data_IF_017426258291
#
_entry.id   IF_017426258291
#
_cell.length_a   1.000
_cell.length_b   1.000
_cell.length_c   1.000
_cell.angle_alpha   90.00
_cell.angle_beta   90.00
_cell.angle_gamma   90.00
#
_symmetry.space_group_name_H-M   'P 1'
#
loop_
_entity.id
_entity.type
_entity.pdbx_description
1 polymer ?
#
# COMPACT_ATOMS: atom_id res chain seq x y z
N UNK A 1 -37.97 18.40 40.84
CA UNK A 1 -36.85 18.86 39.99
C UNK A 1 -36.14 17.86 39.30
N UNK A 2 -36.38 18.05 37.90
CA UNK A 2 -35.00 16.88 37.04
C UNK A 2 -35.75 17.92 35.37
N UNK A 3 -35.58 18.66 35.25
CA UNK A 3 -35.53 19.51 33.66
C UNK A 3 -34.29 20.28 33.22
N UNK A 4 -33.41 20.35 33.80
CA UNK A 4 -32.17 21.54 33.86
C UNK A 4 -30.79 20.61 33.18
N UNK A 5 -30.70 19.13 34.08
CA UNK A 5 -29.50 18.31 32.94
C UNK A 5 -30.13 18.38 32.01
N UNK A 6 -30.75 17.69 30.93
CA UNK A 6 -29.94 17.49 29.71
C UNK A 6 -30.22 18.42 28.70
N UNK A 7 -30.13 20.07 29.19
CA UNK A 7 -30.09 21.30 28.23
C UNK A 7 -28.52 21.27 28.32
N UNK A 8 -27.97 21.05 29.24
CA UNK A 8 -26.70 21.54 29.81
C UNK A 8 -25.49 20.57 29.25
N UNK A 9 -25.73 19.38 29.15
CA UNK A 9 -25.26 18.58 28.39
C UNK A 9 -24.83 18.51 26.93
N UNK A 10 -26.01 19.16 26.68
CA UNK A 10 -26.54 18.88 24.84
C UNK A 10 -25.11 20.33 24.71
N UNK A 11 -25.19 21.23 24.95
CA UNK A 11 -24.74 22.54 25.00
C UNK A 11 -23.09 22.18 24.75
N UNK A 12 -22.41 21.61 26.05
CA UNK A 12 -21.17 20.75 26.62
C UNK A 12 -20.63 19.91 25.62
N UNK A 13 -21.61 19.41 24.83
CA UNK A 13 -21.24 18.07 23.78
C UNK A 13 -21.15 18.64 22.48
N UNK A 14 -22.09 19.62 22.30
CA UNK A 14 -21.77 20.57 20.97
C UNK A 14 -20.53 21.64 21.27
N UNK A 15 -20.49 22.47 22.05
CA UNK A 15 -18.88 22.83 22.75
C UNK A 15 -17.62 22.07 22.49
N UNK A 16 -17.90 20.87 22.92
CA UNK A 16 -16.74 19.97 22.86
C UNK A 16 -16.30 19.68 20.85
N UNK A 17 -17.68 19.06 20.47
CA UNK A 17 -17.17 18.95 19.16
C UNK A 17 -16.88 19.96 18.51
N UNK A 18 -17.55 21.17 18.51
CA UNK A 18 -17.09 22.85 18.30
C UNK A 18 -15.18 23.21 18.56
N UNK A 19 -14.64 22.67 19.96
CA UNK A 19 -13.17 22.52 20.17
C UNK A 19 -12.33 21.02 19.52
N UNK A 20 -13.04 19.88 19.04
CA UNK A 20 -12.37 19.41 17.88
C UNK A 20 -12.30 19.14 16.41
N UNK A 21 -13.28 20.70 16.15
CA UNK A 21 -13.05 21.17 14.43
C UNK A 21 -12.22 22.49 14.94
N UNK A 22 -10.76 22.64 14.58
CA UNK A 22 -10.20 22.15 13.67
C UNK A 22 -9.42 20.94 14.00
N UNK A 23 -8.90 19.82 13.17
CA UNK A 23 -8.33 18.27 13.96
C UNK A 23 -7.19 18.69 14.77
N UNK A 24 -7.15 18.12 15.35
CA UNK A 24 -5.43 18.35 16.83
C UNK A 24 -4.72 17.41 16.59
N UNK A 25 -3.40 17.34 16.23
CA UNK A 25 -2.42 16.42 15.58
C UNK A 25 -1.40 16.57 16.89
N UNK A 26 -0.84 16.12 17.59
CA UNK A 26 -0.15 15.66 18.71
C UNK A 26 0.67 14.44 18.77
N UNK A 27 2.16 14.72 17.75
CA UNK A 27 2.79 13.69 17.77
C UNK A 27 3.75 13.76 19.13
N UNK A 28 4.43 12.65 19.89
CA UNK A 28 4.91 12.46 21.01
C UNK A 28 5.93 11.25 20.55
N UNK A 29 7.50 11.58 21.01
CA UNK A 29 8.78 10.85 20.76
C UNK A 29 8.96 10.62 21.94
N UNK A 30 8.61 10.60 23.42
CA UNK A 30 8.84 9.73 24.24
C UNK A 30 8.12 8.92 24.65
N UNK A 31 6.25 8.87 24.63
CA UNK A 31 5.70 7.90 24.92
C UNK A 31 6.38 6.20 24.73
N UNK A 32 6.41 6.40 23.61
CA UNK A 32 6.80 5.09 22.96
C UNK A 32 8.42 4.77 23.17
N UNK A 33 9.23 4.30 23.71
CA UNK A 33 10.55 3.79 23.55
C UNK A 33 11.43 3.96 21.81
N UNK A 34 10.64 2.82 21.58
CA UNK A 34 10.62 1.86 19.94
C UNK A 34 10.13 3.01 18.70
N UNK A 35 8.74 3.66 19.14
CA UNK A 35 8.37 4.19 18.04
C UNK A 35 8.27 5.91 18.02
N UNK A 36 7.73 7.30 17.03
CA UNK A 36 6.90 8.05 17.35
C UNK A 36 5.88 7.85 17.34
N UNK A 37 4.83 8.61 18.27
CA UNK A 37 3.64 8.40 18.47
C UNK A 37 2.95 9.11 17.88
N UNK A 38 1.68 9.13 16.98
CA UNK A 38 1.14 9.51 16.57
C UNK A 38 -0.01 9.68 16.85
N UNK A 39 -1.10 11.25 17.33
CA UNK A 39 -2.42 10.88 17.69
C UNK A 39 -3.17 12.56 17.35
N UNK A 40 -4.53 11.70 16.86
CA UNK A 40 -5.55 12.73 15.82
C UNK A 40 -6.81 12.36 16.42
N UNK A 41 -7.02 13.76 17.30
CA UNK A 41 -8.27 14.23 17.65
C UNK A 41 -9.29 15.04 16.36
N UNK A 42 -10.44 14.10 16.40
CA UNK A 42 -10.98 15.75 15.25
C UNK A 42 -12.81 14.98 15.40
N UNK A 43 -13.38 16.08 14.95
CA UNK A 43 -14.54 15.73 14.82
C UNK A 43 -14.98 14.47 13.67
N UNK A 44 -16.26 13.60 14.18
CA UNK A 44 -16.03 12.57 12.90
C UNK A 44 -17.22 12.65 11.75
N UNK A 45 -15.86 12.96 10.88
CA UNK A 45 -16.38 13.14 9.21
C UNK A 45 -16.25 11.70 8.91
N UNK A 46 -16.65 11.57 7.62
CA UNK A 46 -16.40 9.77 7.06
C UNK A 46 -15.10 9.99 5.91
N UNK A 47 -14.56 8.68 5.83
CA UNK A 47 -13.30 9.32 5.25
C UNK A 47 -11.57 9.79 5.51
N UNK A 48 -11.87 9.86 6.89
CA UNK A 48 -10.79 10.48 7.49
C UNK A 48 -9.53 9.66 7.96
N UNK A 49 -9.89 8.30 7.95
CA UNK A 49 -8.71 7.25 8.63
C UNK A 49 -8.48 7.15 7.36
N UNK A 50 -8.77 7.24 6.03
CA UNK A 50 -8.35 6.59 4.87
C UNK A 50 -7.17 7.65 4.88
N UNK A 51 -7.80 8.98 4.19
CA UNK A 51 -6.48 10.24 4.59
C UNK A 51 -5.38 10.35 5.26
N UNK A 52 -5.69 9.82 6.49
CA UNK A 52 -4.47 9.51 7.41
C UNK A 52 -3.52 8.60 7.16
N UNK A 53 -3.92 7.45 6.91
CA UNK A 53 -3.42 6.03 6.42
C UNK A 53 -2.38 6.76 4.86
N UNK A 54 -3.59 7.35 4.27
CA UNK A 54 -2.85 7.88 2.81
C UNK A 54 -0.97 8.59 3.01
N UNK A 55 -1.30 10.07 4.21
CA UNK A 55 -0.51 10.79 4.14
C UNK A 55 0.73 9.91 5.10
N UNK A 56 0.39 8.90 6.03
CA UNK A 56 1.51 8.18 6.70
C UNK A 56 1.99 7.21 5.55
N UNK A 57 1.22 6.66 4.28
CA UNK A 57 1.99 6.04 3.98
C UNK A 57 2.82 6.74 2.94
N UNK A 58 2.19 8.56 1.97
CA UNK A 58 3.46 8.85 1.05
C UNK A 58 4.32 9.00 1.80
N UNK A 59 4.72 9.27 3.35
CA UNK A 59 5.79 9.51 3.72
C UNK A 59 6.87 7.99 4.10
N UNK A 60 6.57 7.36 3.35
CA UNK A 60 7.09 5.92 3.71
C UNK A 60 7.04 5.52 5.16
N UNK A 61 6.09 6.10 6.26
CA UNK A 61 6.49 5.47 7.43
C UNK A 61 5.97 4.13 7.86
N UNK A 62 6.48 3.34 8.68
CA UNK A 62 5.88 2.04 9.12
C UNK A 62 4.91 1.83 10.09
N UNK A 63 3.85 1.83 10.27
CA UNK A 63 2.45 1.67 11.15
C UNK A 63 3.06 0.26 11.95
N UNK A 64 3.53 0.70 13.10
CA UNK A 64 3.98 -0.70 13.93
C UNK A 64 2.88 -1.11 14.65
N UNK A 65 1.58 -0.12 15.86
CA UNK A 65 0.67 -0.41 15.97
C UNK A 65 -0.32 0.78 15.84
N UNK A 66 -1.54 0.56 15.65
CA UNK A 66 -2.46 1.60 15.99
C UNK A 66 -3.83 1.39 16.55
N UNK A 67 -4.10 2.45 16.92
CA UNK A 67 -5.83 1.92 17.76
C UNK A 67 -6.72 3.18 17.23
N UNK A 68 -7.47 3.13 16.60
CA UNK A 68 -8.88 3.75 15.71
C UNK A 68 -9.84 3.52 16.85
N UNK A 69 -10.68 4.83 16.58
CA UNK A 69 -12.01 5.05 17.81
C UNK A 69 -12.37 6.05 17.35
N UNK A 70 -13.90 6.16 16.90
CA UNK A 70 -14.95 6.98 16.18
C UNK A 70 -15.90 6.38 17.23
N UNK A 71 -16.31 7.31 18.01
CA UNK A 71 -17.40 6.94 18.71
C UNK A 71 -18.12 8.24 18.76
N UNK A 72 -19.63 8.22 18.37
CA UNK A 72 -20.49 9.32 17.76
C UNK A 72 -20.25 10.27 17.48
N UNK A 73 -19.83 11.39 17.93
CA UNK A 73 -19.66 12.60 16.71
C UNK A 73 -18.18 13.17 16.55
N UNK A 74 -17.09 12.21 17.81
CA UNK A 74 -16.00 12.49 17.23
C UNK A 74 -14.61 11.41 17.06
N UNK A 75 -13.56 11.39 16.57
CA UNK A 75 -12.73 10.00 16.67
C UNK A 75 -11.41 10.41 17.32
N UNK A 76 -10.90 9.75 17.83
CA UNK A 76 -9.36 9.33 18.07
C UNK A 76 -8.57 7.93 17.65
N UNK A 77 -7.52 8.87 16.77
CA UNK A 77 -6.51 7.30 15.87
C UNK A 77 -4.91 7.77 16.80
N UNK A 78 -4.67 6.50 17.00
CA UNK A 78 -3.19 6.67 17.58
C UNK A 78 -2.48 5.84 16.70
N UNK A 79 -1.47 6.41 15.84
CA UNK A 79 -0.31 5.62 15.23
C UNK A 79 0.73 5.47 15.84
N UNK A 80 1.59 4.32 16.16
CA UNK A 80 2.89 4.11 16.37
C UNK A 80 3.61 3.38 15.14
N UNK A 81 4.49 4.95 14.97
CA UNK A 81 4.92 4.63 13.63
C UNK A 81 6.59 4.62 13.78
N UNK A 82 7.57 4.44 12.44
CA UNK A 82 8.93 4.17 12.56
C UNK A 82 8.92 4.80 11.19
N UNK A 83 10.48 4.95 10.76
CA UNK A 83 10.92 5.10 9.08
C UNK A 83 10.80 3.52 8.61
N UNK A 84 11.96 3.20 7.83
CA UNK A 84 11.99 2.46 7.03
C UNK A 84 12.98 1.18 7.69
N UNK A 85 13.40 1.63 8.25
CA UNK A 85 14.81 1.01 9.12
C UNK A 85 14.52 0.62 10.48
N UNK A 86 13.07 1.05 10.61
CA UNK A 86 12.64 0.88 12.55
C UNK A 86 12.72 2.06 13.20
N UNK A 87 13.87 3.08 12.56
CA UNK A 87 13.56 4.06 13.98
C UNK A 87 12.76 4.70 14.37
N UNK A 88 13.02 6.05 15.03
CA UNK A 88 11.80 7.53 15.34
C UNK A 88 12.21 8.27 14.44
N UNK A 89 11.47 8.81 13.97
CA UNK A 89 11.16 9.95 13.31
C UNK A 89 11.46 11.05 14.13
N UNK A 90 12.56 11.31 13.87
CA UNK A 90 13.32 12.66 14.51
C UNK A 90 13.45 13.91 13.46
N UNK A 91 13.00 13.60 12.27
CA UNK A 91 13.41 14.72 10.73
C UNK A 91 12.34 15.86 11.64
N UNK A 92 12.59 17.13 11.83
CA UNK A 92 11.09 18.21 11.65
C UNK A 92 10.62 18.26 10.59
N UNK A 93 11.62 18.54 9.55
CA UNK A 93 10.58 19.08 7.88
C UNK A 93 9.39 17.85 8.23
N UNK A 94 9.61 16.03 8.25
CA UNK A 94 8.36 15.32 8.42
C UNK A 94 7.58 15.72 9.68
N UNK A 95 7.81 16.06 10.61
CA UNK A 95 7.15 16.04 11.83
C UNK A 95 6.77 17.18 11.48
N UNK A 96 6.75 18.74 11.03
CA UNK A 96 6.06 19.77 10.87
C UNK A 96 5.31 19.66 9.57
N UNK A 97 5.91 18.82 8.98
CA UNK A 97 4.78 18.20 7.38
C UNK A 97 3.65 17.59 7.98
N UNK A 98 3.38 16.23 8.83
CA UNK A 98 2.35 15.44 9.32
C UNK A 98 1.62 16.82 10.25
N UNK A 99 1.91 17.33 11.01
CA UNK A 99 1.46 18.61 11.68
C UNK A 99 0.47 19.08 10.79
N UNK A 100 0.84 19.48 10.18
CA UNK A 100 0.37 20.57 8.86
C UNK A 100 -0.60 19.69 8.13
N UNK A 101 -0.60 19.02 7.48
CA UNK A 101 -1.14 17.67 6.84
C UNK A 101 -2.32 16.97 7.18
N UNK A 102 -2.43 16.84 8.24
CA UNK A 102 -3.18 16.50 9.41
C UNK A 102 -3.78 17.21 10.48
N UNK A 103 -3.70 18.16 10.60
CA UNK A 103 -3.83 19.58 11.05
C UNK A 103 -5.10 20.38 10.68
N UNK A 104 -5.19 21.58 11.59
CA UNK A 104 -6.25 22.67 11.16
C UNK A 104 -6.21 23.07 10.21
N UNK A 105 -4.95 23.06 9.39
CA UNK A 105 -4.60 23.61 8.21
C UNK A 105 -4.73 22.77 6.65
N UNK A 106 -4.98 21.68 7.28
CA UNK A 106 -5.71 20.18 5.89
C UNK A 106 -6.87 20.81 6.10
N UNK A 107 -7.70 21.57 4.86
CA UNK A 107 -9.19 21.44 4.71
C UNK A 107 -9.65 19.79 4.68
N UNK A 108 -10.22 19.44 5.81
CA UNK A 108 -10.88 18.08 5.47
C UNK A 108 -12.23 18.41 5.12
N UNK A 109 -12.68 19.45 4.44
CA UNK A 109 -13.92 19.44 3.77
C UNK A 109 -13.62 18.62 2.47
N UNK A 110 -14.90 17.91 2.43
CA UNK A 110 -15.21 17.48 1.37
C UNK A 110 -15.08 17.97 0.01
N UNK A 111 -14.56 16.89 -0.91
CA UNK A 111 -14.71 16.91 -2.56
C UNK A 111 -13.68 17.03 -3.15
N UNK A 112 -12.79 15.94 -3.39
CA UNK A 112 -11.99 15.85 -4.71
C UNK A 112 -11.78 17.50 -4.97
N UNK A 113 -10.23 17.29 -3.99
CA UNK A 113 -9.51 18.51 -4.10
C UNK A 113 -7.93 17.99 -3.80
N UNK A 114 -7.07 17.52 -4.79
CA UNK A 114 -5.62 18.00 -5.04
C UNK A 114 -5.26 19.34 -4.15
N UNK A 115 -4.93 18.92 -2.68
CA UNK A 115 -4.17 19.92 -1.86
C UNK A 115 -3.19 20.40 -2.43
N UNK A 116 -3.41 21.79 -3.04
CA UNK A 116 -2.60 22.63 -2.66
C UNK A 116 -1.14 22.66 -2.64
N UNK A 117 -0.44 21.85 -3.73
CA UNK A 117 0.76 22.08 -4.50
C UNK A 117 0.16 22.64 -5.84
N UNK A 118 0.49 23.70 -6.38
CA UNK A 118 0.54 24.09 -7.67
C UNK A 118 0.99 22.81 -8.51
N UNK A 119 0.18 21.46 -8.89
CA UNK A 119 0.67 20.59 -9.46
C UNK A 119 0.83 21.30 -10.92
N UNK A 120 2.30 21.22 -11.40
CA UNK A 120 2.47 21.32 -13.07
C UNK A 120 1.67 19.73 -13.62
N UNK A 121 1.21 20.07 -14.55
CA UNK A 121 0.81 18.79 -15.70
C UNK A 121 1.86 19.04 -16.49
N UNK A 122 2.58 18.38 -15.96
CA UNK A 122 4.05 17.97 -16.70
C UNK A 122 4.32 16.43 -17.35
N UNK A 123 3.09 15.89 -16.53
CA UNK A 123 2.95 14.79 -17.40
C UNK A 123 1.92 14.07 -17.69
N UNK A 124 1.31 13.04 -18.41
CA UNK A 124 -0.14 12.77 -18.74
C UNK A 124 -0.41 11.28 -18.34
N UNK A 125 -1.44 11.04 -17.80
CA UNK A 125 -1.39 9.89 -17.10
C UNK A 125 -2.20 8.93 -17.74
N UNK A 126 -1.53 7.58 -17.84
CA UNK A 126 -2.30 6.45 -18.70
C UNK A 126 -2.80 5.70 -17.48
N UNK A 127 -3.51 4.98 -17.51
CA UNK A 127 -4.41 3.88 -16.70
C UNK A 127 -4.77 2.54 -17.64
N UNK A 128 -4.10 1.53 -17.07
CA UNK A 128 -4.34 0.02 -17.81
C UNK A 128 -4.79 -0.71 -16.92
N UNK A 129 -5.80 -1.72 -16.96
CA UNK A 129 -6.35 -2.71 -16.36
C UNK A 129 -6.98 -3.91 -17.48
N UNK A 130 -6.69 -5.14 -17.39
CA UNK A 130 -7.01 -6.29 -17.99
C UNK A 130 -6.58 -7.29 -17.50
N UNK A 131 -6.43 -8.52 -18.28
CA UNK A 131 -5.87 -9.90 -18.13
C UNK A 131 -3.99 -9.58 -18.38
N UNK A 132 -3.43 -10.31 -17.67
CA UNK A 132 -2.09 -10.37 -17.03
C UNK A 132 -1.45 -11.52 -18.26
N UNK A 133 -0.57 -11.39 -19.18
CA UNK A 133 0.03 -12.58 -19.71
C UNK A 133 1.73 -12.44 -19.68
N UNK A 134 2.45 -13.14 -20.16
CA UNK A 134 3.88 -13.21 -19.77
C UNK A 134 4.36 -12.27 -21.46
N UNK A 135 4.97 -11.37 -20.76
CA UNK A 135 5.54 -10.21 -21.76
C UNK A 135 4.89 -8.92 -21.81
N UNK A 136 3.59 -9.02 -21.30
CA UNK A 136 2.76 -7.67 -21.41
C UNK A 136 3.43 -5.96 -20.63
N UNK A 137 4.00 -6.14 -19.97
CA UNK A 137 4.87 -4.97 -19.72
C UNK A 137 5.91 -4.65 -20.69
N UNK A 138 6.06 -5.64 -21.15
CA UNK A 138 7.25 -5.51 -22.45
C UNK A 138 6.62 -4.93 -24.02
N UNK A 139 5.53 -5.37 -24.14
CA UNK A 139 4.88 -5.01 -24.97
C UNK A 139 3.85 -3.52 -24.91
N UNK A 140 3.48 -3.11 -23.56
CA UNK A 140 3.02 -2.05 -23.12
C UNK A 140 4.25 -1.12 -23.56
N UNK A 141 5.30 -0.82 -22.89
CA UNK A 141 6.09 -0.05 -23.02
C UNK A 141 6.84 -0.27 -24.41
N UNK A 142 7.06 -1.47 -25.15
CA UNK A 142 7.26 -1.20 -26.37
C UNK A 142 6.56 -0.23 -27.29
N UNK A 143 5.18 0.01 -27.55
CA UNK A 143 4.48 0.58 -27.62
C UNK A 143 4.73 1.92 -27.50
N UNK A 144 4.80 2.60 -26.09
CA UNK A 144 5.10 3.45 -25.66
C UNK A 144 6.41 4.79 -26.28
N UNK A 145 7.22 3.71 -26.27
CA UNK A 145 8.95 3.59 -27.10
C UNK A 145 7.97 3.88 -28.64
N UNK A 146 7.53 3.25 -29.37
CA UNK A 146 7.20 3.39 -30.78
C UNK A 146 6.18 4.76 -30.84
N UNK A 147 5.28 5.25 -29.90
CA UNK A 147 4.61 6.39 -29.40
C UNK A 147 5.61 7.80 -28.91
N UNK A 148 6.96 7.57 -28.82
CA UNK A 148 8.11 8.55 -28.44
C UNK A 148 7.42 9.13 -27.13
N UNK A 149 6.89 8.11 -26.30
CA UNK A 149 6.71 8.85 -24.90
C UNK A 149 7.54 7.90 -23.86
N UNK A 150 8.37 9.34 -23.03
CA UNK A 150 8.79 8.69 -22.23
C UNK A 150 8.32 8.20 -20.93
N UNK A 151 8.96 7.15 -20.12
CA UNK A 151 8.00 6.82 -18.94
C UNK A 151 8.48 7.28 -17.76
N UNK A 152 7.75 8.58 -16.97
CA UNK A 152 8.90 8.99 -16.22
C UNK A 152 8.30 8.43 -14.48
N UNK A 153 6.90 8.14 -14.58
CA UNK A 153 6.45 7.27 -13.13
C UNK A 153 5.62 5.63 -13.74
N UNK A 154 6.32 4.77 -13.67
CA UNK A 154 4.85 3.72 -13.75
C UNK A 154 4.69 2.69 -12.62
N UNK A 155 3.85 2.41 -12.14
CA UNK A 155 3.69 1.28 -10.82
C UNK A 155 2.34 0.25 -11.89
N UNK A 156 3.02 -0.91 -11.71
CA UNK A 156 2.08 -2.18 -12.06
C UNK A 156 2.20 -3.54 -11.38
N UNK A 157 0.60 -3.81 -11.24
CA UNK A 157 0.26 -5.17 -10.48
C UNK A 157 -0.19 -6.24 -11.25
N UNK A 158 0.23 -7.33 -10.95
CA UNK A 158 -0.78 -8.49 -11.60
C UNK A 158 -1.48 -9.14 -9.87
N UNK A 159 -2.19 -10.11 -10.09
CA UNK A 159 -2.81 -11.08 -9.40
C UNK A 159 -3.67 -11.54 -10.03
N UNK A 160 -4.07 -12.78 -9.72
CA UNK A 160 -5.11 -13.73 -10.01
C UNK A 160 -5.74 -13.63 -11.82
N UNK A 161 -4.58 -13.28 -12.64
CA UNK A 161 -4.35 -13.43 -14.11
C UNK A 161 -4.70 -12.02 -14.25
N UNK A 162 -5.54 -11.34 -13.15
CA UNK A 162 -5.22 -9.74 -13.95
C UNK A 162 -4.18 -8.73 -13.64
N UNK A 163 -4.26 -7.93 -14.30
CA UNK A 163 -3.36 -6.43 -14.62
C UNK A 163 -3.43 -5.13 -14.38
N UNK A 164 -2.81 -4.15 -13.37
CA UNK A 164 -3.22 -2.61 -13.43
C UNK A 164 -1.87 -2.45 -13.97
N UNK A 165 -2.00 -0.69 -14.11
CA UNK A 165 -0.87 -0.18 -14.17
C UNK A 165 -1.18 1.27 -14.27
N UNK A 166 -0.65 2.31 -13.40
CA UNK A 166 -0.53 3.58 -13.67
C UNK A 166 0.52 4.29 -14.17
N UNK A 167 0.60 4.83 -15.22
CA UNK A 167 2.06 5.31 -15.83
C UNK A 167 1.51 6.90 -16.25
N UNK A 168 2.91 7.40 -15.52
CA UNK A 168 3.02 9.12 -16.06
C UNK A 168 4.26 9.34 -17.38
N UNK A 169 3.40 9.50 -18.51
CA UNK A 169 3.99 9.69 -19.32
C UNK A 169 4.89 11.05 -19.76
N UNK A 170 5.54 11.55 -20.54
CA UNK A 170 6.07 12.30 -21.37
C UNK A 170 6.44 12.60 -22.55
N UNK A 171 5.89 13.77 -23.18
CA UNK A 171 6.38 13.34 -24.68
C UNK A 171 7.97 13.46 -24.71
N UNK A 172 8.19 12.52 -25.65
CA UNK A 172 10.52 12.06 -25.58
C UNK A 172 11.08 13.32 -26.25
N UNK A 173 10.28 14.24 -26.45
CA UNK A 173 11.17 15.74 -27.47
C UNK A 173 10.89 16.83 -26.67
N UNK A 174 9.74 17.37 -26.25
CA UNK A 174 9.80 18.23 -25.53
C UNK A 174 9.77 17.85 -24.21
N UNK A 175 9.50 17.08 -23.80
CA UNK A 175 9.47 16.87 -22.08
C UNK A 175 8.76 16.96 -21.43
N UNK A 176 7.31 17.53 -22.24
CA UNK A 176 6.08 18.00 -21.12
C UNK A 176 5.04 16.82 -21.59
N UNK A 177 3.83 17.41 -20.55
CA UNK A 177 2.66 16.38 -20.79
C UNK A 177 1.80 16.36 -22.35
N UNK A 178 1.57 15.23 -23.01
CA UNK A 178 1.14 14.60 -24.51
C UNK A 178 -0.28 15.23 -23.93
N UNK A 179 -0.96 16.52 -24.62
CA UNK A 179 -1.89 17.32 -24.40
C UNK A 179 -2.72 16.92 -26.09
N UNK A 180 -1.61 16.49 -27.01
CA UNK A 180 -2.90 16.65 -28.32
C UNK A 180 -3.70 15.42 -28.44
N UNK A 181 -5.02 15.84 -29.14
CA UNK A 181 -6.37 14.53 -28.60
C UNK A 181 -5.75 13.34 -29.74
N UNK A 182 -5.73 13.86 -30.58
CA UNK A 182 -5.33 12.78 -31.95
C UNK A 182 -4.52 11.41 -31.56
N UNK A 183 -3.28 12.35 -30.70
CA UNK A 183 -1.78 11.13 -30.20
C UNK A 183 -2.76 10.43 -29.07
N UNK A 184 -3.30 11.19 -28.20
CA UNK A 184 -3.65 10.47 -27.11
C UNK A 184 -4.52 9.31 -27.77
N UNK A 185 -5.70 9.56 -28.34
CA UNK A 185 -6.59 8.88 -29.18
C UNK A 185 -5.92 7.40 -29.59
N UNK A 186 -4.72 7.81 -30.78
CA UNK A 186 -3.96 6.80 -31.03
C UNK A 186 -3.05 5.80 -30.03
N UNK A 187 -2.60 6.66 -29.08
CA UNK A 187 -2.08 5.98 -27.59
C UNK A 187 -2.93 4.78 -27.10
N UNK A 188 -3.94 5.68 -26.60
CA UNK A 188 -5.33 4.54 -26.41
C UNK A 188 -5.20 3.89 -26.87
N UNK A 189 -6.25 3.33 -28.21
CA UNK A 189 -5.86 2.72 -29.49
C UNK A 189 -5.64 1.56 -29.02
N UNK A 190 -3.66 1.61 -29.34
CA UNK A 190 -2.52 0.88 -29.64
C UNK A 190 -2.30 0.16 -28.25
N UNK A 191 -2.70 0.69 -26.81
CA UNK A 191 -2.12 -0.04 -25.49
C UNK A 191 -3.43 -0.41 -25.66
N UNK A 192 -5.07 -0.54 -25.73
CA UNK A 192 -6.08 -1.26 -25.47
C UNK A 192 -5.88 -2.58 -26.65
N UNK A 193 -5.19 -2.52 -27.83
CA UNK A 193 -5.33 -3.65 -28.96
C UNK A 193 -4.01 -4.70 -28.03
N UNK A 194 -3.07 -4.37 -27.84
CA UNK A 194 -1.92 -5.08 -26.55
C UNK A 194 -3.00 -5.48 -25.65
N UNK A 195 -3.52 -5.20 -24.76
CA UNK A 195 -4.13 -5.02 -23.40
C UNK A 195 -5.39 -6.71 -23.66
N UNK A 196 -6.23 -6.49 -24.86
CA UNK A 196 -6.97 -7.20 -25.42
C UNK A 196 -6.69 -8.52 -25.82
N UNK A 197 -5.33 -8.34 -26.32
CA UNK A 197 -4.15 -9.57 -27.27
C UNK A 197 -5.17 -10.49 -28.29
N UNK A 198 -5.59 -11.62 -28.06
CA UNK A 198 -6.50 -12.22 -29.09
C UNK A 198 -7.50 -12.71 -28.77
N UNK A 199 -7.93 -12.06 -27.16
CA UNK A 199 -8.77 -12.93 -26.87
C UNK A 199 -10.29 -11.51 -26.75
N UNK A 200 -11.33 -11.40 -27.49
CA UNK A 200 -12.13 -10.25 -27.51
C UNK A 200 -13.30 -10.18 -26.57
N UNK A 201 -13.03 -10.87 -25.77
CA UNK A 201 -14.42 -10.76 -24.31
C UNK A 201 -13.21 -10.26 -23.45
N UNK A 202 -12.40 -9.96 -23.56
CA UNK A 202 -11.39 -9.02 -22.22
C UNK A 202 -11.99 -7.74 -21.73
N UNK A 203 -12.67 -7.39 -20.65
CA UNK A 203 -12.59 -6.14 -20.55
C UNK A 203 -11.65 -5.40 -20.16
N UNK A 204 -10.71 -5.50 -20.72
CA UNK A 204 -9.41 -4.33 -21.27
C UNK A 204 -10.05 -2.84 -21.58
N UNK A 205 -9.49 -1.76 -20.44
CA UNK A 205 -9.74 -0.79 -20.25
C UNK A 205 -8.52 0.39 -20.20
N UNK A 206 -8.50 1.35 -21.35
CA UNK A 206 -6.88 1.89 -21.21
C UNK A 206 -8.22 3.19 -20.95
N UNK A 207 -7.38 4.56 -19.49
CA UNK A 207 -7.75 5.84 -19.34
C UNK A 207 -6.58 6.44 -19.45
N UNK A 208 -7.00 7.88 -20.33
CA UNK A 208 -5.63 8.59 -20.82
C UNK A 208 -6.28 9.62 -20.04
N UNK A 209 -5.62 10.30 -19.24
CA UNK A 209 -5.95 12.03 -18.54
C UNK A 209 -5.01 12.69 -17.99
N UNK A 210 -5.37 13.99 -17.45
CA UNK A 210 -4.90 14.30 -16.95
C UNK A 210 -4.74 15.16 -15.14
N UNK A 211 -5.52 14.00 -14.75
CA UNK A 211 -5.80 13.92 -13.33
C UNK A 211 -4.55 13.71 -12.32
N UNK A 212 -4.57 13.87 -11.26
CA UNK A 212 -3.61 13.27 -10.12
C UNK A 212 -4.23 12.40 -9.35
N UNK A 213 -3.97 11.25 -9.35
CA UNK A 213 -4.63 10.18 -8.29
C UNK A 213 -3.06 9.82 -7.84
N UNK A 214 -3.74 9.37 -6.00
CA UNK A 214 -2.90 8.73 -5.03
C UNK A 214 -2.73 7.19 -6.33
N UNK A 215 -1.50 7.24 -6.99
CA UNK A 215 -1.18 6.07 -7.54
C UNK A 215 -1.48 5.13 -6.98
N UNK A 216 -1.11 4.04 -5.75
CA UNK A 216 -1.58 3.23 -4.74
C UNK A 216 -2.83 2.83 -4.31
N UNK A 217 -3.72 4.28 -4.24
CA UNK A 217 -5.07 4.00 -4.30
C UNK A 217 -5.65 3.81 -5.22
N UNK A 218 -5.48 4.44 -6.69
CA UNK A 218 -6.10 4.01 -7.62
C UNK A 218 -5.99 2.68 -7.97
N UNK A 219 -4.66 2.20 -8.01
CA UNK A 219 -3.97 0.92 -8.35
C UNK A 219 -4.82 -0.75 -7.23
N UNK A 220 -5.69 -0.18 -6.36
CA UNK A 220 -6.63 -0.58 -5.70
C UNK A 220 -7.76 -0.70 -6.31
N UNK A 221 -8.39 0.84 -6.32
CA UNK A 221 -9.78 0.35 -7.29
C UNK A 221 -10.00 0.06 -8.38
N UNK A 222 -8.93 0.18 -9.21
CA UNK A 222 -8.56 -0.63 -10.60
C UNK A 222 -8.57 -2.21 -10.44
N UNK A 223 -7.82 -3.08 -9.85
CA UNK A 223 -8.13 -4.47 -9.39
C UNK A 223 -9.28 -5.02 -8.52
N UNK A 224 -9.92 -3.79 -7.74
CA UNK A 224 -11.40 -4.26 -7.27
C UNK A 224 -12.31 -4.26 -8.21
N UNK A 225 -12.35 -3.31 -8.89
CA UNK A 225 -13.53 -2.87 -10.07
C UNK A 225 -12.85 -4.15 -11.14
N UNK A 226 -12.25 -4.74 -11.41
CA UNK A 226 -12.03 -5.65 -12.55
C UNK A 226 -11.85 -7.14 -11.55
N UNK A 227 -12.15 -7.37 -9.90
CA UNK A 227 -12.59 -8.34 -9.62
C UNK A 227 -11.82 -9.35 -9.42
N UNK A 228 -10.40 -8.83 -9.60
CA UNK A 228 -9.53 -9.60 -8.92
C UNK A 228 -9.46 -10.55 -7.71
N UNK A 229 -10.13 -10.47 -6.98
CA UNK A 229 -10.59 -11.23 -6.05
C UNK A 229 -11.42 -12.52 -6.06
N UNK A 230 -12.29 -12.66 -7.75
CA UNK A 230 -12.65 -13.67 -8.02
C UNK A 230 -11.67 -15.20 -8.29
N UNK A 231 -11.49 -15.76 -7.38
CA UNK A 231 -10.18 -16.62 -7.94
C UNK A 231 -10.28 -18.02 -8.36
N UNK A 232 -10.15 -18.65 -9.53
CA UNK A 232 -10.04 -19.21 -10.36
C UNK A 232 -9.45 -20.90 -9.82
N UNK A 233 -10.36 -21.90 -9.48
CA UNK A 233 -10.95 -23.09 -8.67
C UNK A 233 -9.53 -23.88 -8.09
N UNK A 234 -8.44 -23.39 -8.91
CA UNK A 234 -7.52 -24.61 -9.55
C UNK A 234 -5.96 -24.16 -8.93
N UNK A 235 -5.64 -23.51 -8.17
CA UNK A 235 -4.18 -23.22 -7.57
C UNK A 235 -4.48 -23.46 -5.68
N UNK A 236 -4.63 -24.58 -5.56
CA UNK A 236 -4.06 -25.34 -4.47
C UNK A 236 -2.38 -25.33 -3.91
N UNK A 237 -1.89 -24.15 -3.88
CA UNK A 237 -0.62 -24.20 -3.57
C UNK A 237 -0.95 -24.24 -1.96
N UNK A 238 0.51 -24.32 -1.38
CA UNK A 238 0.32 -24.70 0.05
C UNK A 238 -0.49 -23.59 1.08
N UNK A 239 -1.00 -24.54 2.25
CA UNK A 239 -2.06 -23.30 2.84
C UNK A 239 -1.47 -22.96 3.92
N UNK A 240 -0.10 -22.51 3.97
CA UNK A 240 0.67 -21.90 5.08
C UNK A 240 1.12 -20.86 5.03
N UNK A 241 0.69 -20.03 3.75
CA UNK A 241 1.28 -18.48 3.92
C UNK A 241 -0.01 -17.77 3.25
N UNK A 242 -1.20 -17.70 3.48
CA UNK A 242 -2.21 -17.35 2.90
C UNK A 242 -2.93 -16.49 4.23
N UNK A 243 -3.48 -15.56 3.97
CA UNK A 243 -3.79 -14.18 5.24
C UNK A 243 -5.39 -15.08 5.86
N UNK A 244 -5.34 -14.97 6.92
CA UNK A 244 -6.39 -15.52 7.40
C UNK A 244 -7.15 -14.50 7.87
N UNK A 245 -8.27 -14.45 7.23
CA UNK A 245 -9.35 -13.39 6.95
C UNK A 245 -10.96 -14.16 7.82
N UNK A 246 -11.20 -13.80 9.40
CA UNK A 246 -12.61 -13.87 9.71
C UNK A 246 -13.72 -12.84 9.60
N UNK A 247 -14.46 -12.83 9.45
CA UNK A 247 -15.71 -12.18 9.77
C UNK A 247 -16.41 -12.21 10.57
N UNK A 248 -16.72 -11.70 12.01
CA UNK A 248 -18.14 -12.29 13.10
C UNK A 248 -19.33 -11.18 12.99
N UNK A 249 -20.28 -11.35 12.83
CA UNK A 249 -20.97 -10.54 13.26
C UNK A 249 -21.06 -10.19 14.71
N UNK A 250 -21.48 -9.39 15.53
CA UNK A 250 -21.89 -8.60 17.03
C UNK A 250 -22.78 -8.49 16.93
N UNK A 251 -24.06 -9.29 17.14
CA UNK A 251 -25.74 -9.08 16.99
C UNK A 251 -26.22 -8.30 18.33
N UNK A 252 -25.03 -7.69 19.38
CA UNK A 252 -25.96 -7.01 19.65
C UNK A 252 -25.39 -5.58 19.81
N UNK A 253 -24.52 -4.97 19.03
CA UNK A 253 -24.36 -4.15 18.85
C UNK A 253 -24.07 -3.22 17.59
N UNK A 254 -24.54 -4.22 16.64
CA UNK A 254 -25.15 -3.98 15.10
C UNK A 254 -23.85 -3.39 14.06
N UNK A 255 -22.75 -4.71 14.07
CA UNK A 255 -21.58 -4.19 13.76
C UNK A 255 -20.85 -5.90 13.42
N UNK A 256 -20.04 -5.51 12.58
CA UNK A 256 -19.04 -6.73 11.99
C UNK A 256 -17.93 -6.72 12.45
N UNK A 257 -16.74 -7.71 13.15
CA UNK A 257 -15.81 -8.03 13.44
C UNK A 257 -14.85 -8.66 12.61
N UNK A 258 -14.07 -7.69 11.63
CA UNK A 258 -13.01 -8.59 10.72
C UNK A 258 -11.60 -8.58 11.81
N UNK A 259 -11.02 -9.99 11.33
CA UNK A 259 -10.09 -10.44 12.20
C UNK A 259 -9.23 -10.67 11.52
N UNK A 260 -8.00 -10.51 11.09
CA UNK A 260 -7.01 -10.30 9.70
C UNK A 260 -5.52 -10.66 11.06
N UNK A 261 -4.78 -12.15 10.00
CA UNK A 261 -3.77 -12.80 10.51
C UNK A 261 -2.79 -12.81 9.18
N UNK A 262 -1.77 -12.01 8.97
CA UNK A 262 -0.58 -12.19 7.78
C UNK A 262 0.48 -12.02 8.22
N UNK A 263 1.52 -12.29 7.62
CA UNK A 263 2.80 -11.67 7.26
C UNK A 263 2.46 -10.35 6.94
N UNK A 264 3.49 -9.42 7.86
CA UNK A 264 3.24 -7.67 8.31
C UNK A 264 4.21 -7.72 6.95
N UNK A 265 4.37 -6.10 6.45
CA UNK A 265 4.51 -5.72 5.12
C UNK A 265 4.29 -4.22 5.79
N UNK A 266 5.07 -2.98 4.58
CA UNK A 266 4.86 -1.77 4.80
C UNK A 266 3.47 -1.97 3.92
N UNK A 267 2.16 -0.62 3.86
CA UNK A 267 1.40 -0.40 3.64
C UNK A 267 0.50 -1.26 3.99
N UNK A 268 0.46 -2.65 5.15
CA UNK A 268 -0.74 -3.56 5.10
C UNK A 268 -2.16 -3.12 5.26
N UNK A 269 -1.90 -1.66 6.59
CA UNK A 269 -3.10 -0.98 7.06
C UNK A 269 -3.60 -0.09 5.96
N UNK A 270 -2.84 0.48 5.32
CA UNK A 270 -3.63 1.45 3.85
C UNK A 270 -4.22 0.30 3.19
N UNK A 271 -3.42 -1.02 2.26
CA UNK A 271 -4.21 -1.68 2.07
C UNK A 271 -5.87 -2.22 1.80
N UNK A 272 -5.55 -2.31 3.29
CA UNK A 272 -6.98 -2.81 4.10
C UNK A 272 -8.33 -2.03 4.47
N UNK A 273 -7.52 -0.60 4.83
CA UNK A 273 -8.72 0.35 5.09
C UNK A 273 -9.59 0.40 3.55
N UNK A 274 -8.38 0.71 2.79
CA UNK A 274 -8.70 0.80 1.11
C UNK A 274 -9.77 0.54 0.77
N UNK A 275 -9.53 -1.14 1.16
CA UNK A 275 -10.54 -2.45 0.76
C UNK A 275 -12.01 -2.29 1.02
N UNK A 276 -11.84 -2.12 2.94
CA UNK A 276 -13.11 -1.95 3.52
C UNK A 276 -13.75 -0.65 2.87
N UNK A 277 -13.11 0.43 2.67
CA UNK A 277 -13.63 1.68 1.93
C UNK A 277 -13.81 1.78 0.76
N UNK A 278 -13.94 0.56 -0.44
CA UNK A 278 -13.88 0.67 -1.61
C UNK A 278 -15.06 -0.78 -1.62
N UNK A 279 -15.45 -1.42 -0.86
CA UNK A 279 -16.67 -2.13 -0.01
C UNK A 279 -17.73 -1.21 0.22
N UNK A 280 -17.28 -0.11 0.95
CA UNK A 280 -18.68 1.11 1.46
C UNK A 280 -18.52 0.14 2.97
N UNK A 281 -17.41 -0.14 3.34
CA UNK A 281 -17.82 -0.27 5.29
C UNK A 281 -16.77 0.90 5.69
N UNK A 282 -17.38 1.55 6.63
CA UNK A 282 -16.57 1.96 7.67
C UNK A 282 -16.26 1.67 8.93
N UNK A 283 -14.73 1.95 8.96
CA UNK A 283 -14.45 1.48 10.48
C UNK A 283 -14.58 2.88 11.77
N UNK A 284 -15.10 1.91 12.22
CA UNK A 284 -15.25 3.01 13.69
C UNK A 284 -14.54 2.67 15.41
N UNK A 285 -13.99 1.58 15.37
CA UNK A 285 -13.35 0.78 16.13
C UNK A 285 -12.07 0.05 15.46
N UNK A 286 -10.85 0.00 15.25
CA UNK A 286 -9.59 -1.15 15.20
C UNK A 286 -8.63 -1.26 15.78
N UNK A 287 -8.34 -1.99 15.66
CA UNK A 287 -6.59 -2.13 16.94
C UNK A 287 -5.56 -3.34 15.67
N UNK A 288 -4.47 -2.65 15.37
CA UNK A 288 -3.59 -2.94 14.81
C UNK A 288 -2.30 -3.34 15.52
N UNK A 289 -1.84 -4.72 15.41
CA UNK A 289 -0.44 -4.52 16.31
C UNK A 289 0.66 -5.41 15.61
N UNK A 290 1.55 -5.31 15.48
CA UNK A 290 2.73 -5.91 14.40
C UNK A 290 3.60 -6.41 15.48
N UNK A 291 3.69 -7.83 15.91
CA UNK A 291 4.51 -8.67 16.32
C UNK A 291 5.45 -8.89 15.46
N UNK A 292 6.91 -8.84 15.51
CA UNK A 292 8.02 -9.32 14.54
C UNK A 292 7.12 -9.40 13.17
N UNK A 293 7.50 -10.62 12.40
CA UNK A 293 7.07 -11.05 10.88
C UNK A 293 5.77 -11.02 10.44
N UNK A 294 4.81 -11.11 11.70
CA UNK A 294 3.04 -11.10 11.62
C UNK A 294 2.64 -10.22 12.33
N UNK A 295 1.29 -9.81 11.47
CA UNK A 295 0.41 -8.49 12.11
C UNK A 295 -0.58 -9.37 12.28
N UNK A 296 -1.17 -9.13 13.45
CA UNK A 296 -2.79 -9.02 13.91
C UNK A 296 -3.22 -7.73 13.81
N UNK A 297 -4.30 -8.04 13.38
CA UNK A 297 -5.69 -6.51 12.90
C UNK A 297 -6.68 -6.87 13.24
N UNK A 298 -7.39 -6.08 13.67
CA UNK A 298 -9.34 -6.61 14.33
C UNK A 298 -9.99 -4.75 13.69
N UNK A 299 -10.71 -5.46 13.39
CA UNK A 299 -11.66 -4.12 12.50
C UNK A 299 -12.83 -4.08 12.82
N UNK A 300 -13.76 -2.99 13.48
CA UNK A 300 -14.97 -2.84 13.76
C UNK A 300 -15.38 -2.34 12.33
N UNK A 301 -16.46 -3.09 12.20
CA UNK A 301 -16.96 -2.43 10.53
C UNK A 301 -18.44 -2.31 10.65
N UNK A 302 -19.15 -1.22 10.07
CA UNK A 302 -20.24 -1.30 9.65
C UNK A 302 -20.53 -0.62 8.28
N UNK A 303 -21.16 -1.16 7.48
CA UNK A 303 -21.89 -0.59 5.46
C UNK A 303 -22.23 0.65 6.01
N UNK A 304 -22.07 1.28 5.05
CA UNK A 304 -22.53 2.94 4.78
C UNK A 304 -23.65 3.41 5.39
N UNK A 305 -24.65 2.07 5.21
CA UNK A 305 -25.88 2.23 5.11
C UNK A 305 -26.33 1.80 6.84
N UNK A 306 -25.49 1.72 7.76
CA UNK A 306 -25.28 1.64 9.35
C UNK A 306 -25.98 -0.42 9.41
N UNK A 307 -25.36 -0.93 8.46
CA UNK A 307 -26.06 -2.45 8.58
C UNK A 307 -24.31 -3.45 8.78
N UNK A 308 -24.64 -4.45 9.71
CA UNK A 308 -23.57 -5.50 9.48
C UNK A 308 -23.31 -6.06 8.42
N UNK A 309 -22.59 -6.54 8.14
CA UNK A 309 -22.60 -7.61 7.05
C UNK A 309 -23.75 -8.94 7.30
N UNK A 310 -24.66 -8.84 6.01
CA UNK A 310 -26.03 -9.29 6.22
C UNK A 310 -25.74 -11.02 5.34
N UNK A 311 -24.71 -11.08 5.12
CA UNK A 311 -25.30 -12.39 4.42
C UNK A 311 -23.46 -13.31 4.37
N UNK A 312 -23.96 -14.93 4.27
CA UNK A 312 -22.56 -15.25 3.63
C UNK A 312 -21.89 -15.07 2.29
N UNK A 313 -22.75 -14.80 1.27
CA UNK A 313 -22.25 -14.38 0.21
C UNK A 313 -21.43 -12.85 0.74
N UNK A 314 -22.06 -12.16 1.13
CA UNK A 314 -21.11 -10.98 1.53
C UNK A 314 -20.13 -10.90 2.36
N UNK A 315 -20.20 -11.70 3.50
CA UNK A 315 -19.11 -12.04 4.60
C UNK A 315 -18.22 -12.84 3.41
N UNK A 316 -18.26 -14.23 2.74
CA UNK A 316 -17.90 -14.43 1.48
C UNK A 316 -16.60 -13.43 0.50
N UNK A 317 -17.09 -12.08 0.16
CA UNK A 317 -16.93 -11.55 -0.33
C UNK A 317 -15.84 -10.28 -0.01
N UNK A 318 -15.98 -10.22 1.06
CA UNK A 318 -15.35 -9.13 2.37
C UNK A 318 -13.87 -9.67 2.64
N UNK A 319 -13.83 -10.98 2.94
CA UNK A 319 -12.77 -12.31 3.25
C UNK A 319 -12.21 -12.49 1.88
N UNK A 320 -12.57 -12.87 0.62
CA UNK A 320 -12.00 -12.57 -0.29
C UNK A 320 -10.82 -11.15 -1.00
N UNK A 321 -11.87 -10.01 -0.89
CA UNK A 321 -11.17 -8.97 -1.17
C UNK A 321 -9.98 -8.55 -0.24
N UNK A 322 -10.46 -8.78 0.76
CA UNK A 322 -9.06 -8.68 1.99
C UNK A 322 -8.30 -9.30 1.54
N UNK A 323 -8.48 -10.54 1.25
CA UNK A 323 -7.13 -12.08 0.99
C UNK A 323 -6.29 -11.27 -0.32
N UNK A 324 -7.60 -11.02 -1.38
CA UNK A 324 -6.59 -10.44 -2.19
C UNK A 324 -5.95 -9.34 -2.11
N UNK A 325 -6.24 -7.66 -1.88
CA UNK A 325 -5.81 -7.06 -1.35
C UNK A 325 -4.31 -7.17 -0.08
N UNK A 326 -4.05 -7.88 0.77
CA UNK A 326 -3.36 -8.80 1.36
C UNK A 326 -2.02 -9.28 0.08
N UNK A 327 -2.40 -9.96 -0.52
CA UNK A 327 -1.94 -10.69 -1.26
C UNK A 327 -1.38 -10.07 -2.68
N UNK A 328 -2.14 -8.61 -2.92
CA UNK A 328 -1.27 -7.86 -4.33
C UNK A 328 -0.01 -7.70 -4.22
N UNK A 329 0.28 -7.26 -2.88
CA UNK A 329 1.34 -7.03 -2.65
C UNK A 329 2.55 -7.50 -2.21
N UNK A 330 1.94 -9.08 -1.58
CA UNK A 330 2.90 -10.16 -1.50
C UNK A 330 3.38 -10.59 -2.90
N UNK A 331 4.58 -9.83 -3.21
CA UNK A 331 5.34 -9.72 -4.42
C UNK A 331 6.51 -10.84 -4.45
N UNK A 332 5.08 -12.19 -4.35
CA UNK A 332 6.79 -13.55 -4.56
C UNK A 332 7.31 -13.72 -5.47
N UNK A 333 8.57 -13.49 -5.42
CA UNK A 333 9.89 -13.92 -6.69
C UNK A 333 10.74 -13.28 -6.54
N UNK A 334 11.75 -12.83 -7.36
CA UNK A 334 12.94 -12.50 -7.44
C UNK A 334 12.98 -10.84 -7.46
N UNK A 335 13.59 -9.99 -6.60
CA UNK A 335 13.48 -8.30 -6.68
C UNK A 335 14.58 -8.02 -7.16
N UNK A 336 14.17 -7.45 -8.48
CA UNK A 336 15.99 -6.90 -9.27
C UNK A 336 15.20 -5.47 -8.98
N UNK A 337 16.65 -4.67 -9.14
CA UNK A 337 16.48 -3.38 -8.64
C UNK A 337 17.36 -2.66 -9.72
N UNK A 338 17.25 -1.81 -10.48
CA UNK A 338 17.96 -1.42 -11.09
C UNK A 338 18.33 0.09 -11.25
N UNK A 339 19.50 0.48 -11.02
CA UNK A 339 19.57 1.63 -11.20
C UNK A 339 20.59 2.17 -12.09
N UNK A 340 20.85 2.92 -13.02
CA UNK A 340 21.42 4.31 -13.89
C UNK A 340 20.67 5.37 -14.27
N UNK A 341 21.41 5.97 -15.47
CA UNK A 341 20.87 6.75 -16.06
C UNK A 341 19.71 6.62 -16.84
N UNK A 342 18.79 7.26 -16.77
CA UNK A 342 17.60 6.75 -17.70
C UNK A 342 17.91 7.66 -19.66
N UNK A 343 17.25 6.83 -19.77
CA UNK A 343 17.52 7.03 -21.16
C UNK A 343 16.23 6.53 -22.12
N UNK A 344 15.40 6.92 -23.33
CA UNK A 344 14.50 6.56 -23.98
C UNK A 344 14.61 5.43 -23.83
N UNK A 345 13.80 5.08 -24.08
CA UNK A 345 13.24 3.42 -23.71
C UNK A 345 14.08 2.32 -23.54
N UNK A 346 14.75 2.87 -22.20
CA UNK A 346 14.89 1.84 -20.87
C UNK A 346 14.27 1.02 -20.41
N UNK A 347 12.86 1.31 -19.88
CA UNK A 347 12.23 0.56 -19.78
C UNK A 347 11.55 -0.62 -20.79
N UNK A 348 11.67 -0.37 -22.22
CA UNK A 348 11.33 -1.15 -22.92
C UNK A 348 12.27 -2.27 -23.33
N UNK A 349 13.63 -1.99 -23.34
CA UNK A 349 14.80 -2.84 -23.37
C UNK A 349 14.80 -4.00 -22.38
N UNK A 350 14.75 -3.33 -21.33
CA UNK A 350 14.90 -4.26 -19.85
C UNK A 350 13.86 -4.99 -20.03
N UNK A 351 12.74 -4.51 -19.97
CA UNK A 351 11.94 -5.42 -20.25
C UNK A 351 11.67 -6.69 -21.29
N UNK A 352 12.13 -6.22 -22.09
CA UNK A 352 12.43 -6.96 -23.40
C UNK A 352 13.27 -7.97 -23.10
N UNK A 353 14.62 -7.95 -22.87
CA UNK A 353 15.51 -8.93 -21.66
C UNK A 353 14.90 -10.06 -20.93
N UNK A 354 14.03 -9.45 -20.19
CA UNK A 354 13.47 -10.23 -19.13
C UNK A 354 12.06 -11.28 -19.89
N UNK A 355 11.71 -10.95 -21.27
CA UNK A 355 10.52 -11.43 -21.71
C UNK A 355 11.59 -12.55 -22.28
N UNK A 356 12.40 -12.06 -23.10
CA UNK A 356 13.56 -13.06 -24.16
C UNK A 356 14.36 -13.98 -23.10
N UNK A 357 14.35 -14.15 -21.75
CA UNK A 357 14.75 -14.74 -21.02
C UNK A 357 13.54 -15.66 -19.70
N UNK A 358 12.46 -15.68 -21.01
CA UNK A 358 11.43 -16.32 -19.65
C UNK A 358 11.23 -15.62 -18.49
N UNK A 359 11.04 -14.62 -18.29
CA UNK A 359 10.96 -13.78 -17.31
C UNK A 359 9.50 -13.02 -17.26
N UNK A 360 9.02 -13.46 -15.95
CA UNK A 360 7.23 -12.87 -16.43
C UNK A 360 7.65 -11.86 -14.80
N UNK A 361 6.51 -10.34 -15.06
CA UNK A 361 7.23 -9.22 -14.00
C UNK A 361 5.43 -9.49 -13.15
N UNK A 362 5.55 -9.76 -12.13
CA UNK A 362 4.32 -9.56 -11.47
C UNK A 362 3.99 -8.01 -10.77
N UNK A 363 5.28 -7.53 -10.65
CA UNK A 363 5.41 -6.09 -10.64
C UNK A 363 6.24 -5.04 -10.63
N UNK A 364 5.86 -3.97 -10.80
CA UNK A 364 7.12 -3.20 -11.00
C UNK A 364 6.79 -1.43 -10.40
N UNK A 365 7.61 -0.93 -9.96
CA UNK A 365 8.13 0.07 -9.45
C UNK A 365 9.06 0.85 -10.69
N UNK A 366 8.65 1.78 -11.24
CA UNK A 366 9.46 2.52 -12.41
C UNK A 366 9.46 3.94 -11.75
N UNK A 367 10.89 4.21 -11.69
CA UNK A 367 10.57 5.79 -11.49
C UNK A 367 11.91 6.63 -11.73
N UNK A 368 11.86 8.07 -12.92
CA UNK A 368 13.17 8.75 -13.09
C UNK A 368 13.07 9.91 -12.07
N UNK A 369 14.02 10.10 -11.29
CA UNK A 369 14.49 11.43 -10.85
C UNK A 369 15.99 11.43 -10.95
N UNK A 370 15.41 12.96 -10.82
CA UNK A 370 17.71 13.54 -11.67
C UNK A 370 18.23 13.05 -12.34
N UNK A 371 17.31 12.72 -13.40
CA UNK A 371 17.70 11.58 -15.11
C UNK A 371 18.60 10.65 -14.67
N UNK A 372 18.07 9.59 -13.43
CA UNK A 372 18.24 8.80 -12.95
C UNK A 372 17.11 7.49 -13.10
N UNK A 373 16.75 6.69 -13.45
CA UNK A 373 16.08 5.63 -14.02
C UNK A 373 16.13 4.86 -12.58
N UNK A 374 15.39 4.52 -11.17
CA UNK A 374 15.72 3.77 -10.16
C UNK A 374 14.06 2.75 -10.33
N UNK A 375 14.18 1.86 -10.69
CA UNK A 375 13.19 0.94 -11.36
C UNK A 375 13.32 -0.25 -10.59
N UNK A 376 12.31 -0.99 -9.71
CA UNK A 376 12.34 -2.26 -9.11
C UNK A 376 11.04 -2.84 -9.77
N UNK A 377 11.70 -4.06 -10.07
CA UNK A 377 11.33 -5.83 -11.01
C UNK A 377 11.01 -6.89 -9.85
N UNK A 378 9.77 -7.00 -9.55
CA UNK A 378 9.19 -8.48 -9.07
C UNK A 378 9.17 -9.13 -10.41
N UNK A 379 10.21 -10.95 -9.96
CA UNK A 379 10.10 -11.62 -11.68
C UNK A 379 10.14 -13.69 -10.80
N UNK A 380 9.18 -13.69 -11.74
CA UNK A 380 9.37 -15.26 -11.46
C UNK A 380 9.44 -15.52 -13.48
N UNK A 381 9.62 -16.93 -12.92
CA UNK A 381 9.86 -17.42 -14.21
C UNK A 381 8.73 -18.03 -15.11
N UNK A 382 8.63 -18.12 -16.63
CA UNK A 382 7.07 -17.94 -17.30
C UNK A 382 6.29 -19.09 -16.88
N UNK A 383 6.67 -20.14 -15.87
CA UNK A 383 5.83 -21.36 -15.08
C UNK A 383 5.25 -20.81 -13.40
N UNK A 384 5.69 -19.14 -13.36
CA UNK A 384 5.40 -18.98 -11.89
C UNK A 384 6.33 -19.50 -11.05
N UNK A 385 7.72 -20.29 -10.97
CA UNK A 385 8.60 -20.70 -10.45
C UNK A 385 9.73 -19.60 -10.20
N UNK A 386 10.42 -19.78 -9.10
CA UNK A 386 11.54 -19.36 -8.92
C UNK A 386 12.76 -19.49 -9.65
N UNK A 387 13.07 -17.99 -10.11
CA UNK A 387 13.91 -17.84 -11.10
C UNK A 387 15.43 -18.35 -11.25
N UNK A 388 15.84 -19.37 -12.13
CA UNK A 388 17.31 -19.60 -11.62
C UNK A 388 18.47 -18.84 -11.94
N UNK A 389 19.09 -19.26 -10.82
CA UNK A 389 20.28 -18.24 -10.93
C UNK A 389 21.11 -18.18 -12.09
N UNK A 390 21.54 -18.94 -13.06
CA UNK A 390 22.07 -18.79 -14.24
C UNK A 390 21.64 -17.66 -15.60
N UNK A 391 20.17 -17.37 -15.15
CA UNK A 391 19.77 -16.62 -16.33
C UNK A 391 19.94 -15.94 -15.48
N UNK A 392 19.60 -15.22 -14.23
CA UNK A 392 19.94 -14.09 -13.20
C UNK A 392 21.39 -13.54 -13.44
N UNK A 393 22.46 -14.49 -13.97
CA UNK A 393 23.67 -13.89 -13.80
C UNK A 393 24.21 -13.91 -15.29
N UNK A 394 23.10 -14.34 -16.12
CA UNK A 394 23.26 -14.24 -17.41
C UNK A 394 22.69 -12.60 -18.26
N UNK A 395 21.58 -11.98 -17.39
CA UNK A 395 20.70 -10.72 -17.55
C UNK A 395 21.72 -10.15 -16.66
N UNK A 396 22.26 -10.46 -16.18
CA UNK A 396 23.30 -9.40 -15.36
C UNK A 396 24.24 -8.61 -15.84
N UNK A 397 24.52 -9.71 -16.71
CA UNK A 397 25.69 -9.62 -17.49
C UNK A 397 25.81 -8.74 -18.89
N UNK A 398 24.20 -8.98 -19.25
CA UNK A 398 23.67 -8.24 -20.44
C UNK A 398 23.51 -6.67 -20.08
N UNK A 399 22.81 -6.56 -18.93
CA UNK A 399 21.83 -5.27 -18.65
C UNK A 399 23.73 -4.72 -17.69
N UNK A 400 24.27 -5.40 -16.73
CA UNK A 400 25.33 -4.74 -16.12
C UNK A 400 25.36 -5.07 -14.96
N UNK A 401 25.98 -5.63 -14.21
CA UNK A 401 26.42 -6.08 -12.60
C UNK A 401 26.13 -5.36 -12.25
N UNK A 402 26.40 -4.03 -11.80
CA UNK A 402 26.53 -2.77 -10.91
C UNK A 402 24.98 -2.12 -11.20
N UNK A 403 24.60 -2.10 -12.44
CA UNK A 403 23.58 -1.80 -12.73
C UNK A 403 22.34 -2.43 -12.40
N UNK A 404 22.07 -3.54 -12.33
CA UNK A 404 21.22 -4.77 -11.93
C UNK A 404 21.59 -4.84 -10.88
N UNK A 405 20.68 -5.05 -9.53
CA UNK A 405 20.94 -5.66 -8.50
C UNK A 405 20.07 -6.43 -8.14
N UNK A 406 20.19 -7.39 -7.58
CA UNK A 406 19.06 -8.63 -7.17
C UNK A 406 19.38 -8.71 -5.36
N UNK A 407 17.97 -8.58 -4.93
CA UNK A 407 18.06 -8.50 -3.46
C UNK A 407 16.88 -9.55 -3.27
N UNK A 408 17.33 -10.25 -2.07
CA UNK A 408 17.01 -11.40 -1.43
C UNK A 408 17.15 -13.12 -1.99
N UNK A 409 19.04 -12.75 -1.94
CA UNK A 409 19.19 -14.35 -2.60
C UNK A 409 19.75 -14.93 -0.67
N UNK A 410 20.16 -15.85 -0.68
CA UNK A 410 20.72 -16.56 0.69
C UNK A 410 22.24 -16.38 0.99
N UNK A 411 22.89 -15.16 0.45
CA UNK A 411 24.22 -14.52 0.23
C UNK A 411 24.11 -13.28 1.39
N UNK A 412 23.12 -12.38 0.92
CA UNK A 412 22.53 -11.34 1.75
C UNK A 412 22.38 -11.70 3.16
N UNK A 413 21.97 -12.59 3.56
CA UNK A 413 22.18 -13.00 5.02
C UNK A 413 23.57 -13.33 5.71
N UNK A 414 24.35 -13.54 4.98
CA UNK A 414 25.51 -13.52 5.54
C UNK A 414 26.65 -12.21 5.10
N UNK A 415 26.10 -11.50 5.18
CA UNK A 415 26.93 -9.48 5.28
C UNK A 415 26.49 -9.10 6.98
N UNK A 416 25.88 -9.40 7.69
CA UNK A 416 25.42 -9.55 8.87
C UNK A 416 27.24 -9.70 9.60
N UNK A 417 28.14 -8.29 9.23
CA UNK A 417 29.42 -8.14 10.28
C UNK A 417 30.24 -9.44 10.78
N UNK A 418 31.21 -9.91 9.97
CA UNK A 418 32.29 -10.59 10.76
C UNK A 418 32.71 -9.78 11.61
N UNK A 419 32.81 -9.66 13.09
CA UNK A 419 33.43 -9.23 14.04
C UNK A 419 34.40 -10.29 14.03
N UNK A 420 35.94 -9.63 13.91
CA UNK A 420 37.45 -10.38 14.10
C UNK A 420 37.16 -10.68 15.51
N UNK A 421 38.27 -12.16 15.73
CA UNK A 421 38.13 -12.15 17.11
C UNK A 421 39.30 -11.47 18.07
N UNK A 422 38.23 -10.83 18.84
CA UNK A 422 39.62 -10.90 20.23
C UNK A 422 39.24 -11.22 21.64
N UNK A 423 39.36 -12.52 21.92
CA UNK A 423 39.54 -13.04 23.06
C UNK A 423 39.58 -12.04 24.46
N UNK A 424 38.40 -12.27 25.10
CA UNK A 424 38.78 -12.72 26.71
C UNK A 424 37.35 -13.30 27.14
N UNK A 425 38.53 -14.63 27.77
CA UNK A 425 37.74 -15.67 29.06
C UNK A 425 37.11 -14.91 30.33
N UNK A 426 36.61 -15.43 30.33
CA UNK A 426 36.05 -15.54 32.26
C UNK A 426 34.68 -15.55 31.99
N UNK A 427 34.31 -16.65 32.12
CA UNK A 427 34.59 -17.65 33.29
C UNK A 427 32.31 -17.67 33.98
N UNK A 428 31.89 -18.63 33.40
CA UNK A 428 30.46 -18.86 33.91
C UNK A 428 30.13 -18.71 35.71
N UNK A 429 29.35 -18.42 35.91
CA UNK A 429 28.30 -18.77 36.96
C UNK A 429 26.53 -18.59 37.70
N UNK A 430 25.94 -19.57 37.52
CA UNK A 430 24.72 -19.44 38.21
C UNK A 430 23.49 -18.40 37.16
N UNK A 431 22.17 -19.27 37.14
CA UNK A 431 21.51 -20.35 37.27
C UNK A 431 20.12 -20.30 37.03
N UNK A 432 19.63 -21.20 36.44
CA UNK A 432 17.88 -20.94 35.98
C UNK A 432 17.44 -20.73 36.99
N UNK A 433 16.16 -19.85 36.75
CA UNK A 433 14.73 -20.47 37.86
C UNK A 433 13.84 -19.64 37.00
N UNK A 434 12.78 -20.07 36.32
CA UNK A 434 11.36 -20.15 35.92
C UNK A 434 10.15 -19.98 37.38
N UNK A 435 10.08 -18.97 37.69
CA UNK A 435 8.40 -19.16 38.21
C UNK A 435 7.20 -17.84 37.69
N UNK A 436 6.45 -18.80 38.13
CA UNK A 436 5.34 -18.08 37.34
C UNK A 436 4.19 -17.74 38.53
N UNK A 437 3.00 -16.80 38.51
CA UNK A 437 2.32 -16.04 38.93
C UNK A 437 2.40 -14.94 39.93
N UNK A 438 2.24 -13.89 40.34
CA UNK A 438 0.93 -13.59 40.52
C UNK A 438 0.21 -12.08 40.76
N UNK A 439 -1.09 -11.90 40.37
CA UNK A 439 -1.66 -10.34 40.69
C UNK A 439 -2.19 -9.66 40.75
N UNK A 440 -3.25 -8.42 39.88
CA UNK A 440 -4.37 -7.91 40.63
C UNK A 440 -3.76 -6.58 41.88
N UNK A 441 -4.03 -5.86 41.78
CA UNK A 441 -4.12 -4.50 43.17
C UNK A 441 -5.35 -3.58 42.23
N UNK A 442 -6.18 -3.47 43.27
CA UNK A 442 -7.26 -2.85 43.61
C UNK A 442 -6.91 -1.31 43.68
N UNK A 443 -8.25 -0.90 42.80
CA UNK A 443 -8.55 0.72 43.34
C UNK A 443 -8.63 1.17 44.33
N UNK A 444 -8.19 1.93 44.85
CA UNK A 444 -8.37 2.78 46.34
C UNK A 444 -9.67 3.94 46.09
N UNK A 445 -10.83 4.36 46.62
CA UNK A 445 -11.69 5.29 46.78
C UNK A 445 -12.18 6.08 46.31
#
# INVERSE_FOLDING_TARGET
MNKSFSHDMGDEYEKFIRRMNPPRVVIDNEACKNATVIRIDSANEHGILLEVVQILTDLNLIIKKAYISADGNWFMDVFNVTDQDGNKITDEGVLDYITKSLGPESCFTSSMRSIGVKQSMDHTEIELTGSDRPGLLSELSAVLKHLKCSVVNAEVWTHNTRAAAVMQVTDEETGSAINDPERLSRINTLLCNVLRGSNKSSLAKTIVSNSVTHTDRRLHQMMFADRDYEQTSDDALEDRQRPNVDVVNWYDKDYSVVTIRCKDRPKLLFDIVCTLTDMGYVVFHAKIDTEGPESYQEYFIRHIDGSPVKSDAERQRVTQCLEAAIERRVSEGLKLELCTTDKVGLLSDVTRIFRENSLTVSRAEVTTKDGKAINTFYVRDASGYPVDAKTIEFIRKVIGQTILKVKGSPEDLKSVSQESPTRFLFGGLFKSRSFVNFSLVRSYS
#
